data_IF_789913238654
#
_entry.id   IF_789913238654
#
_cell.length_a   1.000
_cell.length_b   1.000
_cell.length_c   1.000
_cell.angle_alpha   90.00
_cell.angle_beta   90.00
_cell.angle_gamma   90.00
#
_symmetry.space_group_name_H-M   'P 1'
#
loop_
_entity.id
_entity.type
_entity.pdbx_description
1 polymer ?
#
# COMPACT_ATOMS: atom_id res chain seq x y z
N UNK A 1 -24.81 -23.81 5.71
CA UNK A 1 -24.11 -22.88 5.50
C UNK A 1 -23.61 -22.53 6.91
N UNK A 2 -22.03 -22.51 6.79
CA UNK A 2 -21.05 -22.45 8.04
C UNK A 2 -21.18 -24.07 8.78
N UNK A 3 -20.37 -25.38 8.44
CA UNK A 3 -20.28 -26.39 9.12
C UNK A 3 -19.95 -26.17 10.85
N UNK A 4 -18.63 -25.74 10.61
CA UNK A 4 -18.29 -25.94 12.37
C UNK A 4 -19.02 -24.95 12.69
N UNK A 5 -19.34 -25.38 14.17
CA UNK A 5 -20.26 -24.69 15.12
C UNK A 5 -19.51 -24.06 15.73
N UNK A 6 -18.22 -23.61 15.68
CA UNK A 6 -17.37 -22.37 15.94
C UNK A 6 -16.41 -21.19 15.18
N UNK A 7 -17.14 -21.57 13.80
CA UNK A 7 -16.93 -20.56 12.89
C UNK A 7 -18.06 -19.26 12.61
N UNK A 8 -17.61 -18.39 12.75
CA UNK A 8 -18.45 -17.17 12.93
C UNK A 8 -18.71 -16.34 11.26
N UNK A 9 -17.82 -16.50 10.59
CA UNK A 9 -17.71 -15.98 9.71
C UNK A 9 -17.08 -16.59 8.50
N UNK A 10 -17.24 -16.72 7.47
CA UNK A 10 -16.54 -17.02 6.14
C UNK A 10 -16.31 -15.78 5.41
N UNK A 11 -15.03 -15.74 4.46
CA UNK A 11 -14.84 -14.50 3.86
C UNK A 11 -14.21 -14.87 2.69
N UNK A 12 -14.95 -14.82 1.06
CA UNK A 12 -14.32 -14.93 0.29
C UNK A 12 -13.17 -13.72 -0.49
N UNK A 13 -12.48 -13.98 -1.49
CA UNK A 13 -11.70 -13.32 -1.96
C UNK A 13 -12.63 -11.91 -2.35
N UNK A 14 -12.13 -10.39 -2.10
CA UNK A 14 -12.90 -9.21 -2.50
C UNK A 14 -11.74 -9.28 -4.07
N UNK A 15 -12.42 -9.72 -5.43
CA UNK A 15 -11.66 -9.10 -6.62
C UNK A 15 -12.16 -8.27 -7.02
N UNK A 16 -11.82 -7.47 -8.22
CA UNK A 16 -12.27 -6.42 -9.05
C UNK A 16 -12.37 -7.22 -10.74
N UNK A 17 -12.98 -6.51 -11.35
CA UNK A 17 -13.45 -6.83 -13.11
C UNK A 17 -12.80 -5.14 -13.64
N UNK A 18 -13.08 -3.95 -12.99
CA UNK A 18 -12.54 -2.75 -14.08
C UNK A 18 -11.42 -1.95 -13.55
N UNK A 19 -10.25 -3.09 -13.01
CA UNK A 19 -8.77 -2.32 -12.93
C UNK A 19 -8.27 -2.50 -13.88
N UNK A 20 -7.49 -0.83 -14.04
CA UNK A 20 -7.09 -0.43 -15.50
C UNK A 20 -5.87 -1.35 -15.38
N UNK A 21 -5.52 -1.17 -16.84
CA UNK A 21 -3.94 -1.87 -17.22
C UNK A 21 -3.26 -1.20 -16.15
N UNK A 22 -2.42 -2.12 -15.75
CA UNK A 22 -1.00 -1.76 -15.34
C UNK A 22 -1.46 -1.50 -13.61
N UNK A 23 -2.68 -1.88 -13.39
CA UNK A 23 -2.95 -0.95 -12.09
C UNK A 23 -2.07 0.34 -11.07
N UNK A 24 -1.83 1.32 -12.14
CA UNK A 24 -1.04 2.25 -11.45
C UNK A 24 -1.21 2.61 -10.05
N UNK A 25 -2.78 2.55 -9.41
CA UNK A 25 -2.82 2.91 -8.17
C UNK A 25 -2.69 1.94 -7.07
N UNK A 26 -2.62 0.63 -7.40
CA UNK A 26 -3.08 -0.68 -6.97
C UNK A 26 -3.85 -0.68 -6.13
N UNK A 27 -4.99 -0.99 -7.04
CA UNK A 27 -6.27 -1.35 -6.49
C UNK A 27 -6.65 -2.20 -5.99
N UNK A 28 -6.45 -3.29 -7.40
CA UNK A 28 -6.21 -4.64 -7.29
C UNK A 28 -6.62 -5.66 -6.45
N UNK A 29 -5.79 -5.07 -5.58
CA UNK A 29 -5.68 -5.72 -4.05
C UNK A 29 -4.95 -7.33 -3.99
N UNK A 30 -4.07 -7.29 -4.88
CA UNK A 30 -4.12 -9.22 -5.48
C UNK A 30 -3.01 -9.47 -4.28
N UNK A 31 -1.96 -8.75 -4.02
CA UNK A 31 -0.67 -9.11 -2.96
C UNK A 31 -1.51 -9.18 -1.59
N UNK A 32 -3.19 -8.29 -1.60
CA UNK A 32 -3.50 -9.16 -0.01
C UNK A 32 -4.58 -9.95 0.10
N UNK A 33 -5.19 -10.55 -1.44
CA UNK A 33 -6.19 -11.78 -1.26
C UNK A 33 -5.11 -12.95 -1.94
N UNK A 34 -4.25 -13.08 -2.46
CA UNK A 34 -3.70 -14.19 -2.54
C UNK A 34 -2.06 -14.66 -1.76
N UNK A 35 -1.83 -13.80 -0.84
CA UNK A 35 -0.82 -13.84 -0.15
C UNK A 35 -0.96 -13.71 1.26
N UNK A 36 -0.93 -12.23 1.59
CA UNK A 36 -1.37 -11.94 3.03
C UNK A 36 -2.54 -12.62 3.66
N UNK A 37 -3.92 -12.96 3.29
CA UNK A 37 -5.00 -13.44 3.30
C UNK A 37 -4.94 -14.92 3.75
N UNK A 38 -4.10 -15.62 3.37
CA UNK A 38 -3.93 -17.33 3.27
C UNK A 38 -2.67 -17.39 4.24
N UNK A 39 -2.10 -16.13 4.35
CA UNK A 39 -1.09 -16.34 5.89
C UNK A 39 -1.93 -15.99 7.25
N UNK A 40 -2.80 -15.30 6.86
CA UNK A 40 -3.33 -14.87 8.09
C UNK A 40 -4.48 -15.73 8.58
N UNK A 41 -5.00 -16.58 7.55
CA UNK A 41 -5.71 -17.91 7.31
C UNK A 41 -5.14 -19.07 8.53
N UNK A 42 -4.14 -19.10 7.81
CA UNK A 42 -3.09 -20.33 8.29
C UNK A 42 -3.00 -19.76 9.96
N UNK A 43 -3.09 -18.63 11.01
CA UNK A 43 -2.88 -17.91 11.60
C UNK A 43 -4.09 -18.12 12.57
N UNK A 44 -5.36 -18.37 12.31
CA UNK A 44 -6.71 -18.45 12.21
C UNK A 44 -7.25 -17.00 12.46
N UNK A 45 -6.77 -16.38 11.91
CA UNK A 45 -7.23 -14.35 11.88
C UNK A 45 -7.82 -14.37 10.11
N UNK A 46 -8.33 -15.00 9.30
CA UNK A 46 -9.44 -14.69 8.18
C UNK A 46 -9.76 -13.27 8.45
N UNK A 47 -9.36 -12.60 7.30
CA UNK A 47 -10.22 -11.26 7.98
C UNK A 47 -11.51 -10.43 7.00
N UNK A 48 -12.03 -9.74 7.40
CA UNK A 48 -13.39 -9.66 7.05
C UNK A 48 -12.88 -8.55 5.92
N UNK A 49 -12.93 -8.32 4.60
CA UNK A 49 -13.40 -7.29 3.93
C UNK A 49 -13.97 -6.30 3.76
N UNK A 50 -15.39 -6.88 4.83
CA UNK A 50 -16.75 -5.78 4.52
C UNK A 50 -17.73 -6.12 3.48
N UNK A 51 -17.48 -7.11 2.28
CA UNK A 51 -18.41 -7.85 0.98
C UNK A 51 -18.19 -9.56 0.94
N UNK A 52 -19.49 -9.84 0.80
CA UNK A 52 -19.44 -10.99 0.14
C UNK A 52 -19.18 -12.28 1.15
N UNK A 53 -19.04 -12.10 2.52
CA UNK A 53 -19.06 -12.65 3.37
C UNK A 53 -20.13 -13.42 3.99
N UNK A 54 -20.27 -14.36 4.67
CA UNK A 54 -21.50 -14.82 5.68
C UNK A 54 -21.10 -15.00 7.00
N UNK A 55 -22.17 -14.74 7.75
CA UNK A 55 -21.83 -14.47 9.15
C UNK A 55 -22.78 -14.79 9.99
N UNK A 56 -22.55 -15.96 11.16
CA UNK A 56 -23.41 -16.60 12.08
C UNK A 56 -24.22 -15.43 12.87
N UNK A 57 -25.45 -15.38 13.12
CA UNK A 57 -25.96 -14.17 13.22
C UNK A 57 -26.02 -14.76 15.08
N UNK A 58 -26.21 -15.68 15.96
CA UNK A 58 -25.46 -16.03 16.98
C UNK A 58 -24.34 -15.32 17.72
N UNK A 59 -23.07 -15.72 16.45
CA UNK A 59 -22.08 -15.08 17.38
C UNK A 59 -21.78 -13.36 17.52
N UNK A 60 -22.84 -12.85 16.41
CA UNK A 60 -22.84 -11.73 16.19
C UNK A 60 -23.64 -11.38 17.66
N UNK A 61 -24.52 -11.85 17.97
CA UNK A 61 -25.07 -11.43 19.31
C UNK A 61 -24.58 -11.43 20.06
N UNK A 62 -23.51 -12.60 20.12
CA UNK A 62 -22.93 -12.76 21.44
C UNK A 62 -22.05 -11.47 21.75
N UNK A 63 -21.48 -11.03 20.82
CA UNK A 63 -20.99 -9.54 20.88
C UNK A 63 -21.14 -8.40 20.83
N UNK A 64 -22.72 -8.41 21.47
CA UNK A 64 -23.56 -7.05 21.20
C UNK A 64 -24.23 -6.41 19.81
N UNK A 65 -23.76 -6.99 18.65
CA UNK A 65 -24.35 -6.66 17.25
C UNK A 65 -23.12 -6.61 16.41
N UNK A 66 -23.56 -5.20 15.60
CA UNK A 66 -22.16 -4.80 14.90
C UNK A 66 -21.48 -3.42 15.60
N UNK A 67 -20.32 -3.76 15.85
CA UNK A 67 -19.72 -2.59 16.85
C UNK A 67 -19.70 -1.03 16.33
N UNK A 68 -19.89 -0.20 17.17
CA UNK A 68 -19.60 1.03 16.48
C UNK A 68 -18.02 1.63 17.12
N UNK A 69 -18.12 2.74 16.40
CA UNK A 69 -16.88 3.44 16.79
C UNK A 69 -15.38 3.70 16.32
N UNK A 70 -15.79 2.79 14.57
CA UNK A 70 -14.78 2.19 14.11
C UNK A 70 -15.26 2.43 12.90
N UNK A 71 -14.23 3.44 11.81
CA UNK A 71 -14.58 3.26 10.23
C UNK A 71 -14.62 2.11 9.64
N UNK A 72 -13.88 1.16 10.24
CA UNK A 72 -13.83 -0.36 9.87
C UNK A 72 -14.53 -1.28 10.63
N UNK A 73 -16.09 -0.90 10.43
CA UNK A 73 -16.98 -1.58 11.66
C UNK A 73 -16.66 -3.43 10.83
N UNK A 74 -16.15 -3.76 10.06
CA UNK A 74 -16.28 -4.70 9.63
C UNK A 74 -14.94 -5.40 10.45
N UNK A 75 -13.55 -5.10 10.34
CA UNK A 75 -12.62 -4.93 10.87
C UNK A 75 -12.42 -5.12 12.20
N UNK A 76 -13.39 -4.53 12.72
CA UNK A 76 -13.68 -3.94 13.96
C UNK A 76 -14.43 -5.46 14.28
N UNK A 77 -15.41 -6.17 13.91
CA UNK A 77 -16.60 -6.97 14.27
C UNK A 77 -15.80 -8.07 14.17
N UNK A 78 -14.92 -8.67 12.99
CA UNK A 78 -14.34 -10.36 13.09
C UNK A 78 -13.55 -10.27 14.32
N UNK A 79 -12.77 -9.09 14.54
CA UNK A 79 -11.89 -9.17 15.93
C UNK A 79 -12.50 -9.48 16.94
N UNK A 80 -13.45 -8.83 17.23
CA UNK A 80 -14.51 -8.97 18.59
C UNK A 80 -14.86 -10.39 18.32
N UNK A 81 -15.42 -11.03 17.64
CA UNK A 81 -15.86 -12.08 17.20
C UNK A 81 -14.47 -13.06 17.52
N UNK A 82 -13.30 -13.01 17.43
CA UNK A 82 -11.89 -13.99 17.01
C UNK A 82 -11.60 -14.08 19.18
N UNK A 83 -11.85 -12.32 19.61
CA UNK A 83 -12.13 -12.11 20.95
C UNK A 83 -12.97 -12.65 22.04
N UNK A 84 -14.03 -13.18 21.44
CA UNK A 84 -14.86 -13.68 21.90
C UNK A 84 -14.65 -15.54 22.36
N UNK A 85 -14.10 -15.94 21.11
CA UNK A 85 -13.53 -17.31 21.02
C UNK A 85 -14.25 -18.13 19.79
N UNK A 86 -14.55 -17.11 19.17
CA UNK A 86 -15.03 -17.82 17.51
C UNK A 86 -14.29 -17.71 16.63
N UNK A 87 -14.18 -18.20 15.68
CA UNK A 87 -13.04 -18.76 14.56
C UNK A 87 -13.75 -18.24 13.26
N UNK A 88 -12.68 -17.09 12.33
CA UNK A 88 -12.83 -17.07 10.98
C UNK A 88 -12.76 -17.82 9.81
N UNK A 89 -13.11 -17.73 8.92
CA UNK A 89 -12.56 -18.84 7.67
C UNK A 89 -11.96 -17.83 6.74
N UNK A 90 -11.22 -18.01 5.90
CA UNK A 90 -11.07 -17.64 4.50
C UNK A 90 -11.49 -18.50 3.31
N UNK A 91 -12.49 -18.31 2.16
CA UNK A 91 -13.04 -19.32 1.12
C UNK A 91 -12.00 -18.67 0.04
N UNK A 92 -11.41 -19.88 -0.27
CA UNK A 92 -10.42 -19.09 -1.65
C UNK A 92 -10.89 -19.10 -2.88
N UNK A 93 -12.47 -19.43 -3.01
CA UNK A 93 -12.78 -19.43 -4.38
C UNK A 93 -13.25 -17.94 -4.63
N UNK A 94 -13.37 -17.61 -6.09
CA UNK A 94 -13.50 -16.32 -6.88
C UNK A 94 -15.40 -15.95 -6.45
N UNK A 95 -15.81 -15.83 -5.75
CA UNK A 95 -17.24 -15.76 -5.26
C UNK A 95 -17.93 -14.89 -5.57
N UNK A 96 -16.91 -13.58 -5.63
CA UNK A 96 -17.50 -12.30 -5.76
C UNK A 96 -16.50 -11.03 -6.97
N UNK A 97 -16.87 -10.35 -7.53
CA UNK A 97 -16.22 -9.29 -8.18
C UNK A 97 -16.98 -7.81 -8.03
N UNK A 98 -16.24 -6.97 -7.60
CA UNK A 98 -16.76 -5.29 -7.26
C UNK A 98 -15.69 -4.83 -8.72
N UNK A 99 -15.85 -3.19 -8.22
CA UNK A 99 -15.85 -2.09 -8.80
C UNK A 99 -14.72 -1.89 -7.99
N UNK A 100 -13.40 -1.20 -8.55
CA UNK A 100 -12.48 -0.33 -8.22
C UNK A 100 -13.05 0.94 -8.42
N UNK A 101 -12.27 2.07 -7.52
CA UNK A 101 -12.48 3.71 -7.32
C UNK A 101 -11.98 3.76 -9.09
N UNK A 102 -13.11 4.79 -9.44
CA UNK A 102 -12.52 5.44 -10.79
C UNK A 102 -11.74 6.90 -10.54
N UNK A 103 -11.72 7.46 -9.35
CA UNK A 103 -10.74 8.80 -9.32
C UNK A 103 -9.88 8.33 -8.12
N UNK A 104 -8.72 9.29 -8.42
CA UNK A 104 -7.11 9.50 -7.83
C UNK A 104 -7.83 9.74 -6.08
N UNK A 105 -9.18 10.63 -6.59
CA UNK A 105 -9.36 11.49 -5.09
C UNK A 105 -10.59 10.48 -4.53
N UNK A 106 -11.42 9.25 -4.76
CA UNK A 106 -11.88 8.41 -4.32
C UNK A 106 -11.20 7.36 -3.61
N UNK A 107 -10.02 7.21 -4.19
CA UNK A 107 -9.05 6.02 -3.49
C UNK A 107 -8.48 6.46 -2.46
N UNK A 108 -7.55 7.37 -2.22
CA UNK A 108 -7.23 7.82 -1.25
C UNK A 108 -8.46 8.33 -0.17
N UNK A 109 -9.51 8.90 -0.26
CA UNK A 109 -10.32 8.75 0.90
C UNK A 109 -10.55 7.46 0.87
N UNK A 110 -10.79 6.28 0.54
CA UNK A 110 -11.18 5.14 0.93
C UNK A 110 -9.64 4.39 1.34
N UNK A 111 -8.58 4.36 0.94
CA UNK A 111 -7.13 4.27 2.02
C UNK A 111 -7.20 4.63 3.26
N UNK A 112 -7.39 6.18 3.04
CA UNK A 112 -7.63 6.82 4.43
C UNK A 112 -8.51 6.47 5.48
N UNK A 113 -9.62 6.01 4.80
CA UNK A 113 -10.94 5.56 5.62
C UNK A 113 -10.11 4.13 6.47
N UNK A 114 -9.76 3.14 5.59
CA UNK A 114 -9.20 2.03 6.14
C UNK A 114 -8.00 2.33 7.18
N UNK A 115 -7.30 3.12 7.02
CA UNK A 115 -6.03 3.49 7.96
C UNK A 115 -6.63 4.08 9.02
N UNK A 116 -7.62 5.00 9.10
CA UNK A 116 -7.85 5.24 10.44
C UNK A 116 -8.99 4.73 11.30
N UNK A 117 -9.75 3.73 10.12
CA UNK A 117 -10.99 2.46 10.62
C UNK A 117 -9.43 1.53 11.52
N UNK A 118 -8.71 1.14 10.62
CA UNK A 118 -7.44 0.40 11.49
C UNK A 118 -7.35 0.80 13.14
N UNK A 119 -6.59 1.92 12.80
CA UNK A 119 -6.07 2.76 14.50
C UNK A 119 -7.32 2.29 15.31
N UNK A 120 -8.52 3.04 14.87
CA UNK A 120 -9.31 3.01 16.35
C UNK A 120 -9.79 1.63 16.43
N UNK A 121 -10.18 0.77 15.78
CA UNK A 121 -10.50 -0.55 16.17
C UNK A 121 -9.31 -0.85 16.75
N UNK A 122 -7.88 -0.78 16.87
CA UNK A 122 -6.43 -1.25 17.62
C UNK A 122 -6.86 -0.60 18.75
N UNK A 123 -7.05 0.74 19.14
CA UNK A 123 -7.28 1.29 20.48
C UNK A 123 -8.21 0.71 21.33
N UNK A 124 -9.66 0.43 20.68
CA UNK A 124 -10.80 -0.25 21.02
C UNK A 124 -9.83 -1.35 21.76
N UNK A 125 -9.53 -1.89 20.85
CA UNK A 125 -8.87 -3.45 21.37
C UNK A 125 -8.14 -3.57 22.27
N UNK A 126 -7.11 -2.27 22.83
CA UNK A 126 -5.84 -2.40 23.09
C UNK A 126 -4.81 -2.69 22.68
N UNK A 127 -4.68 -2.61 21.16
CA UNK A 127 -3.41 -3.14 20.59
C UNK A 127 -3.57 -4.50 20.39
N UNK A 128 -4.74 -5.37 20.67
CA UNK A 128 -4.81 -7.07 20.56
C UNK A 128 -3.88 -7.55 21.88
N UNK A 129 -3.14 -6.66 22.72
CA UNK A 129 -2.49 -7.03 23.53
C UNK A 129 -3.27 -7.93 24.97
N UNK A 130 -4.35 -7.02 25.53
CA UNK A 130 -5.09 -7.19 26.71
C UNK A 130 -6.08 -7.04 27.03
N UNK A 131 -7.01 -7.19 27.40
CA UNK A 131 -8.15 -6.87 28.11
C UNK A 131 -9.57 -7.97 27.75
N UNK A 132 -10.57 -7.40 28.31
CA UNK A 132 -11.96 -8.75 27.93
C UNK A 132 -12.23 -8.72 26.93
N UNK A 133 -12.31 -8.17 25.36
CA UNK A 133 -12.56 -8.39 24.15
C UNK A 133 -11.47 -8.86 23.66
N UNK A 134 -10.27 -9.15 24.03
CA UNK A 134 -9.35 -10.06 23.16
C UNK A 134 -8.93 -11.19 24.27
N UNK A 135 -9.85 -11.68 25.07
CA UNK A 135 -9.80 -12.62 26.32
C UNK A 135 -8.97 -13.90 25.64
N UNK A 136 -10.68 -14.26 24.79
CA UNK A 136 -10.22 -15.33 24.20
C UNK A 136 -9.13 -15.74 22.78
N UNK A 137 -8.34 -14.58 22.43
CA UNK A 137 -7.79 -14.81 21.20
C UNK A 137 -6.18 -15.64 21.72
N UNK A 138 -6.01 -16.47 20.31
CA UNK A 138 -4.84 -17.17 20.65
C UNK A 138 -3.58 -16.37 20.45
N UNK A 139 -1.79 -16.80 20.79
CA UNK A 139 -1.23 -15.86 21.00
C UNK A 139 -0.72 -15.37 19.00
N UNK A 140 -1.11 -16.22 18.78
CA UNK A 140 -1.07 -15.84 16.35
C UNK A 140 -2.08 -14.49 16.48
N UNK A 141 -3.09 -14.58 17.21
CA UNK A 141 -4.14 -14.14 16.82
C UNK A 141 -4.24 -12.72 17.12
N UNK A 142 -3.97 -12.63 18.33
CA UNK A 142 -2.93 -10.87 18.96
C UNK A 142 -2.11 -10.81 18.34
N UNK A 143 -0.80 -11.53 17.78
CA UNK A 143 0.10 -10.72 17.53
C UNK A 143 -0.11 -10.24 15.75
N UNK A 144 -0.90 -11.05 15.13
CA UNK A 144 -1.24 -10.56 14.03
C UNK A 144 -1.87 -9.05 14.41
N UNK A 145 -3.40 -9.18 15.03
CA UNK A 145 -3.41 -7.98 15.49
C UNK A 145 -2.81 -6.34 15.78
N UNK A 146 -1.84 -7.07 16.57
CA UNK A 146 -0.62 -5.80 17.11
C UNK A 146 0.10 -5.48 15.77
N UNK A 147 0.60 -6.80 14.72
CA UNK A 147 1.44 -6.14 14.00
C UNK A 147 0.89 -5.44 12.96
N UNK A 148 -0.57 -5.55 12.33
CA UNK A 148 -1.11 -5.03 11.84
C UNK A 148 -1.79 -3.10 12.29
N UNK A 149 -1.87 -3.07 13.52
CA UNK A 149 -1.82 -2.19 14.39
C UNK A 149 -0.79 -1.30 14.25
N UNK A 150 0.40 -1.59 14.90
CA UNK A 150 1.76 -1.23 14.30
C UNK A 150 2.47 -0.58 13.15
N UNK A 151 1.74 -1.61 12.46
CA UNK A 151 2.32 -0.76 10.81
C UNK A 151 1.56 0.25 10.17
N UNK A 152 0.58 0.55 10.92
CA UNK A 152 -0.43 1.30 10.69
C UNK A 152 0.15 2.74 10.87
N UNK A 153 0.56 2.58 12.29
CA UNK A 153 1.10 3.47 13.11
C UNK A 153 2.59 3.73 12.35
N UNK A 154 3.66 2.75 12.00
CA UNK A 154 5.01 2.97 11.54
C UNK A 154 4.95 3.73 10.46
N UNK A 155 3.44 4.08 9.19
CA UNK A 155 4.03 4.97 8.37
C UNK A 155 3.85 6.14 8.51
N UNK A 156 3.80 6.70 10.06
CA UNK A 156 4.78 8.28 10.06
C UNK A 156 6.12 8.01 10.01
N UNK A 157 6.47 6.76 10.66
CA UNK A 157 7.99 7.09 10.57
C UNK A 157 8.89 6.67 9.45
N UNK A 158 7.99 5.90 8.35
CA UNK A 158 8.33 5.56 7.02
C UNK A 158 8.34 7.20 6.71
N UNK A 159 7.52 8.14 6.19
CA UNK A 159 7.26 9.62 6.29
C UNK A 159 8.96 10.17 6.50
N UNK A 160 9.48 10.24 8.46
CA UNK A 160 10.52 11.02 8.54
C UNK A 160 11.44 9.78 8.06
N UNK A 161 11.94 8.57 7.83
CA UNK A 161 12.84 7.73 7.27
C UNK A 161 13.08 8.45 5.42
N UNK A 162 11.52 8.73 4.61
CA UNK A 162 12.09 9.16 3.33
C UNK A 162 12.77 10.65 3.78
N UNK A 163 12.72 11.51 4.35
CA UNK A 163 13.75 13.22 4.55
C UNK A 163 14.82 12.42 4.77
N UNK A 164 15.27 11.24 5.25
CA UNK A 164 16.76 11.28 5.95
C UNK A 164 17.53 11.49 4.89
N UNK A 165 17.46 10.76 4.00
CA UNK A 165 18.50 10.67 3.02
C UNK A 165 18.65 12.33 2.43
N UNK A 166 17.69 13.01 1.85
CA UNK A 166 17.90 13.92 0.81
C UNK A 166 18.27 14.87 2.17
N UNK A 167 18.17 15.34 3.92
CA UNK A 167 18.68 16.03 4.74
C UNK A 167 20.13 15.69 5.13
N UNK A 168 20.65 14.36 5.20
CA UNK A 168 21.75 14.00 5.17
C UNK A 168 22.93 14.69 3.83
N UNK A 169 22.07 14.61 3.20
CA UNK A 169 23.37 14.87 1.59
C UNK A 169 23.13 16.40 1.23
N UNK A 170 22.32 17.11 1.87
CA UNK A 170 21.98 18.84 1.96
C UNK A 170 23.12 19.17 3.10
N UNK A 171 23.53 18.63 3.95
CA UNK A 171 23.60 19.21 5.42
C UNK A 171 25.53 18.83 5.28
N UNK A 172 26.05 18.06 4.15
CA UNK A 172 27.36 17.61 3.91
C UNK A 172 27.91 16.67 4.47
N UNK A 173 26.27 16.23 4.83
CA UNK A 173 26.87 14.57 6.34
C UNK A 173 27.19 13.10 4.92
N UNK A 174 27.94 12.23 5.31
CA UNK A 174 28.47 10.67 4.21
C UNK A 174 26.97 10.68 4.68
N UNK A 175 26.31 9.85 3.63
CA UNK A 175 25.20 9.11 3.84
C UNK A 175 25.40 7.74 4.69
N UNK A 176 26.15 6.91 4.49
CA UNK A 176 27.41 5.95 5.25
C UNK A 176 28.56 6.42 5.93
N UNK A 177 28.90 6.29 6.87
CA UNK A 177 29.85 6.18 7.67
C UNK A 177 30.55 5.40 7.82
N UNK A 178 32.17 5.58 7.59
CA UNK A 178 32.61 4.82 7.36
C UNK A 178 33.92 5.26 8.09
N UNK A 179 35.55 4.29 8.61
CA UNK A 179 36.34 5.02 8.88
C UNK A 179 37.79 4.13 8.14
N UNK A 180 37.63 2.98 7.39
CA UNK A 180 38.61 2.78 7.03
C UNK A 180 38.31 2.25 5.32
N UNK A 181 39.05 2.28 4.23
CA UNK A 181 38.88 1.79 3.20
C UNK A 181 38.42 0.49 3.13
N UNK A 182 38.77 -0.31 4.06
CA UNK A 182 38.56 -2.06 3.88
C UNK A 182 36.85 -1.79 5.04
N UNK A 183 36.39 -1.15 5.87
CA UNK A 183 35.06 -1.14 6.18
C UNK A 183 34.09 -0.72 5.29
N UNK A 184 34.47 0.23 4.04
CA UNK A 184 33.89 1.15 2.60
C UNK A 184 33.66 -0.04 2.44
N UNK A 185 34.97 -1.14 1.97
CA UNK A 185 34.58 -2.36 0.86
C UNK A 185 33.54 -3.00 1.33
N UNK A 186 33.54 -3.63 2.60
CA UNK A 186 32.50 -4.68 3.86
C UNK A 186 31.13 -3.85 3.96
N UNK A 187 30.94 -2.90 4.10
CA UNK A 187 29.67 -2.17 3.77
C UNK A 187 29.08 -2.19 2.67
N UNK A 188 29.73 -1.66 1.33
CA UNK A 188 29.52 -2.02 -0.11
C UNK A 188 28.98 -3.86 -0.23
N UNK A 189 29.57 -4.75 0.42
CA UNK A 189 29.72 -6.45 -0.11
C UNK A 189 28.40 -6.76 0.23
N UNK A 190 28.26 -6.43 1.92
CA UNK A 190 27.09 -6.81 2.81
C UNK A 190 25.78 -6.02 2.54
N UNK A 191 25.58 -4.66 1.82
CA UNK A 191 24.46 -4.19 1.53
C UNK A 191 23.97 -4.92 -0.17
N UNK A 192 25.37 -4.92 -1.12
CA UNK A 192 24.90 -6.08 -2.40
C UNK A 192 23.90 -7.46 -1.36
N UNK A 193 24.96 -8.08 -0.53
CA UNK A 193 23.95 -9.36 -0.11
C UNK A 193 23.23 -9.28 0.61
N UNK A 194 22.63 -8.19 1.16
CA UNK A 194 21.10 -7.77 1.93
C UNK A 194 20.10 -7.55 0.75
N UNK A 195 20.98 -7.08 -0.06
CA UNK A 195 19.84 -6.36 -1.23
C UNK A 195 19.38 -7.35 -2.18
N UNK A 196 20.30 -8.47 -2.78
CA UNK A 196 20.25 -9.43 -3.86
C UNK A 196 19.22 -10.83 -2.51
N UNK A 197 19.72 -11.18 -1.81
CA UNK A 197 18.50 -11.85 -1.11
C UNK A 197 16.84 -11.08 -0.62
N UNK A 198 17.43 -9.85 0.07
CA UNK A 198 15.98 -9.28 -0.02
C UNK A 198 15.16 -9.26 -1.63
N UNK A 199 15.80 -9.31 -2.72
CA UNK A 199 15.18 -9.35 -3.97
C UNK A 199 14.57 -10.50 -4.39
N UNK A 200 15.52 -11.76 -3.99
CA UNK A 200 15.04 -13.18 -3.99
C UNK A 200 13.68 -13.43 -3.14
N UNK A 201 13.52 -13.07 -2.06
CA UNK A 201 12.47 -13.26 -0.80
C UNK A 201 11.28 -12.17 -1.43
N UNK A 202 11.79 -11.14 -2.17
CA UNK A 202 10.69 -10.55 -2.92
C UNK A 202 9.73 -10.96 -4.34
N UNK A 203 10.93 -11.48 -5.03
CA UNK A 203 10.44 -12.63 -6.31
C UNK A 203 9.30 -13.58 -5.57
N UNK A 204 9.82 -14.03 -4.44
CA UNK A 204 9.61 -15.66 -4.10
C UNK A 204 8.06 -15.45 -3.20
N UNK A 205 8.15 -14.19 -2.60
CA UNK A 205 6.78 -13.95 -1.65
C UNK A 205 5.58 -13.17 -2.65
N UNK A 206 5.90 -12.73 -3.74
CA UNK A 206 5.04 -12.12 -4.48
C UNK A 206 4.49 -13.57 -6.03
N UNK A 207 5.07 -14.78 -6.16
CA UNK A 207 4.79 -15.32 -7.16
C UNK A 207 3.07 -15.42 -6.64
N UNK A 208 2.57 -15.69 -5.94
CA UNK A 208 1.48 -16.05 -6.16
C UNK A 208 0.12 -14.60 -6.37
N UNK A 209 0.87 -13.71 -6.39
CA UNK A 209 0.18 -12.46 -6.84
C UNK A 209 0.95 -11.90 -8.29
N UNK A 210 1.86 -12.29 -8.22
CA UNK A 210 2.60 -11.58 -9.53
C UNK A 210 3.76 -11.03 -8.87
N UNK A 211 5.18 -10.94 -9.39
CA UNK A 211 6.15 -9.89 -8.99
C UNK A 211 5.75 -8.71 -9.20
N UNK A 212 5.23 -7.87 -10.76
CA UNK A 212 4.94 -7.02 -11.04
C UNK A 212 4.03 -6.18 -9.97
N UNK A 213 2.97 -6.70 -9.58
CA UNK A 213 1.73 -6.09 -8.66
C UNK A 213 2.41 -6.36 -6.84
N UNK A 214 3.49 -7.22 -6.81
CA UNK A 214 3.86 -6.70 -5.45
C UNK A 214 5.20 -5.68 -5.59
N UNK A 215 6.25 -5.09 -6.87
CA UNK A 215 6.67 -3.89 -6.59
C UNK A 215 5.51 -2.89 -6.83
N UNK A 216 4.76 -2.40 -7.44
CA UNK A 216 3.28 -1.61 -7.22
C UNK A 216 2.99 -1.45 -5.82
N UNK A 217 2.40 -2.51 -5.30
CA UNK A 217 2.42 -2.56 -3.92
C UNK A 217 3.56 -1.66 -3.02
N UNK A 218 4.61 -2.14 -2.94
CA UNK A 218 5.51 -1.54 -2.21
C UNK A 218 6.09 0.01 -2.78
N UNK A 219 5.60 0.02 -4.13
CA UNK A 219 5.23 2.08 -4.62
C UNK A 219 4.10 2.53 -4.06
N UNK A 220 3.16 1.70 -3.73
CA UNK A 220 1.83 2.57 -3.53
C UNK A 220 2.09 2.77 -1.69
N UNK A 221 2.86 1.52 -1.25
CA UNK A 221 3.14 2.18 0.58
C UNK A 221 3.64 3.72 0.23
N UNK A 222 4.80 3.65 -0.33
CA UNK A 222 5.57 4.79 -0.61
C UNK A 222 5.06 6.08 -0.61
N UNK A 223 4.23 6.01 -1.46
CA UNK A 223 3.63 7.69 -1.91
C UNK A 223 2.25 7.73 -1.43
N UNK A 224 1.58 6.77 -0.95
CA UNK A 224 0.40 7.15 -0.25
C UNK A 224 0.72 7.15 1.16
N UNK A 225 2.05 6.85 1.46
CA UNK A 225 2.68 7.39 3.14
C UNK A 225 2.34 8.56 3.82
N UNK A 226 2.59 9.88 3.19
CA UNK A 226 2.74 11.14 3.64
C UNK A 226 0.80 11.31 4.46
N UNK A 227 0.16 10.72 3.23
CA UNK A 227 -1.46 11.02 3.33
C UNK A 227 -1.81 10.03 4.69
N UNK A 228 -1.35 9.04 4.49
CA UNK A 228 -2.05 7.85 5.69
C UNK A 228 -1.15 8.87 7.08
N UNK A 229 -0.28 9.08 7.08
CA UNK A 229 0.61 9.58 7.94
C UNK A 229 0.09 11.02 8.66
N UNK A 230 -0.29 11.77 7.80
CA UNK A 230 -0.98 12.99 8.05
C UNK A 230 -2.22 12.96 8.92
N UNK A 231 -2.98 11.85 8.00
CA UNK A 231 -4.67 11.48 8.57
C UNK A 231 -4.24 11.09 10.04
N UNK A 232 -3.40 10.02 10.44
CA UNK A 232 -2.82 9.39 11.81
C UNK A 232 -2.45 10.67 12.19
N UNK A 233 -2.01 11.33 12.15
CA UNK A 233 -1.39 12.64 12.89
C UNK A 233 -2.74 13.63 13.60
N UNK A 234 -3.23 13.84 12.61
CA UNK A 234 -4.18 14.81 12.68
C UNK A 234 -5.43 14.43 13.35
N UNK A 235 -6.01 12.88 13.58
CA UNK A 235 -6.84 11.85 13.98
C UNK A 235 -6.68 11.65 15.94
N UNK A 236 -5.72 11.87 15.41
CA UNK A 236 -5.47 11.05 16.77
C UNK A 236 -4.66 11.58 17.81
N UNK A 237 -3.32 12.64 17.04
CA UNK A 237 -2.35 13.39 18.40
C UNK A 237 -2.79 15.18 18.23
N UNK A 238 -3.01 15.24 17.18
CA UNK A 238 -3.57 16.57 16.72
C UNK A 238 -4.79 17.17 17.99
N UNK A 239 -4.41 18.19 18.64
CA UNK A 239 -5.52 18.83 19.43
C UNK A 239 -6.24 19.44 18.01
N UNK A 240 -7.59 20.16 18.31
CA UNK A 240 -8.87 20.68 17.31
C UNK A 240 -7.90 21.87 16.77
N UNK A 241 -7.44 22.59 17.78
CA UNK A 241 -6.66 24.31 17.34
C UNK A 241 -5.48 24.27 16.79
N UNK A 242 -5.05 22.81 16.62
CA UNK A 242 -3.96 22.92 15.83
C UNK A 242 -4.08 21.81 14.16
N UNK A 243 -5.17 21.56 14.36
CA UNK A 243 -5.79 20.85 12.74
C UNK A 243 -5.83 19.76 12.90
N UNK A 244 -6.34 19.49 14.46
CA UNK A 244 -6.79 18.00 14.42
C UNK A 244 -8.37 18.12 13.97
N UNK A 245 -8.66 16.98 13.41
CA UNK A 245 -9.49 16.20 12.59
C UNK A 245 -10.58 15.44 13.25
N UNK A 246 -11.68 15.17 13.63
CA UNK A 246 -12.88 14.15 13.66
C UNK A 246 -12.66 13.38 12.41
N UNK A 247 -12.45 12.24 12.75
CA UNK A 247 -12.70 11.26 11.36
C UNK A 247 -14.41 11.18 11.11
N UNK A 248 -14.37 11.37 9.84
CA UNK A 248 -15.90 11.18 9.53
C UNK A 248 -16.00 10.47 7.93
N UNK A 249 -17.38 9.09 8.20
CA UNK A 249 -17.63 8.51 7.54
C UNK A 249 -17.97 9.09 5.96
N UNK A 250 -17.51 8.85 4.93
CA UNK A 250 -18.22 8.98 3.55
C UNK A 250 -18.01 8.12 2.59
N UNK A 251 -19.38 6.89 2.31
CA UNK A 251 -19.63 6.31 1.39
C UNK A 251 -18.43 6.67 0.32
N UNK A 252 -17.96 5.23 -0.54
CA UNK A 252 -16.43 6.29 -1.15
C UNK A 252 -17.45 5.91 -3.01
N UNK A 253 -18.42 4.66 -2.81
CA UNK A 253 -19.47 4.55 -4.17
C UNK A 253 -20.21 5.83 -4.16
N UNK A 254 -20.64 6.58 -3.25
CA UNK A 254 -21.62 7.92 -3.34
C UNK A 254 -21.19 9.19 -4.26
N UNK A 255 -19.75 9.31 -4.10
CA UNK A 255 -19.24 10.29 -5.07
C UNK A 255 -18.67 9.89 -6.22
N UNK A 256 -19.31 11.03 -7.05
CA UNK A 256 -19.38 11.06 -8.12
C UNK A 256 -18.36 11.68 -8.78
N UNK A 257 -17.86 11.15 -9.87
CA UNK A 257 -15.85 11.41 -10.08
C UNK A 257 -16.03 12.56 -11.15
N UNK A 258 -16.08 13.63 -10.49
CA UNK A 258 -16.16 15.09 -11.01
C UNK A 258 -14.77 15.24 -11.69
N UNK A 259 -14.06 14.66 -12.20
CA UNK A 259 -13.31 14.49 -13.63
C UNK A 259 -12.92 13.18 -14.60
N UNK A 260 -14.00 12.29 -13.99
CA UNK A 260 -14.31 11.16 -14.86
C UNK A 260 -13.07 11.24 -15.79
N UNK A 261 -11.80 10.52 -14.56
CA UNK A 261 -10.59 10.43 -15.14
C UNK A 261 -10.42 8.76 -15.81
N UNK A 262 -11.53 8.17 -15.94
CA UNK A 262 -11.13 6.98 -16.77
C UNK A 262 -11.57 6.95 -17.84
N UNK A 263 -12.52 7.76 -18.11
CA UNK A 263 -13.61 7.64 -19.07
C UNK A 263 -12.92 9.12 -20.47
N UNK A 264 -12.88 8.63 -21.32
CA UNK A 264 -11.93 9.41 -22.70
C UNK A 264 -12.97 10.63 -23.33
N UNK A 265 -13.89 10.47 -23.20
CA UNK A 265 -14.90 11.17 -23.53
C UNK A 265 -15.34 12.26 -22.46
N UNK A 266 -15.83 12.10 -21.55
CA UNK A 266 -16.31 13.03 -20.89
C UNK A 266 -15.14 13.56 -19.67
N UNK A 267 -13.94 12.79 -20.03
CA UNK A 267 -12.13 13.37 -19.23
C UNK A 267 -12.42 14.54 -19.06
N UNK A 268 -11.94 15.53 -17.92
CA UNK A 268 -11.42 16.55 -17.33
C UNK A 268 -10.40 17.11 -18.06
N UNK A 269 -10.20 18.44 -18.68
CA UNK A 269 -8.72 18.77 -19.14
C UNK A 269 -7.62 18.55 -18.31
N UNK A 270 -6.26 18.25 -18.67
CA UNK A 270 -4.93 17.99 -17.99
C UNK A 270 -5.16 19.12 -17.00
N UNK A 271 -4.95 20.31 -16.99
CA UNK A 271 -5.00 21.44 -16.13
C UNK A 271 -6.00 21.49 -14.84
N UNK A 272 -7.13 20.76 -15.17
CA UNK A 272 -7.77 20.70 -14.16
C UNK A 272 -7.70 19.40 -13.24
N UNK A 273 -7.38 18.79 -13.99
CA UNK A 273 -6.67 17.24 -13.21
C UNK A 273 -5.80 17.42 -12.37
N UNK A 274 -4.82 18.22 -12.70
CA UNK A 274 -3.53 18.91 -11.69
C UNK A 274 -4.22 19.53 -10.85
N UNK A 275 -5.03 20.67 -10.84
CA UNK A 275 -5.19 21.38 -9.92
C UNK A 275 -5.80 20.58 -8.96
N UNK A 276 -7.09 20.04 -9.20
CA UNK A 276 -7.40 18.61 -8.07
C UNK A 276 -6.44 17.83 -7.62
N UNK A 277 -5.79 17.26 -7.99
CA UNK A 277 -4.63 16.70 -7.86
C UNK A 277 -3.89 17.29 -6.82
N UNK A 278 -3.05 18.29 -7.28
CA UNK A 278 -2.24 18.87 -6.22
C UNK A 278 -2.97 19.59 -5.11
N UNK A 279 -3.66 20.23 -5.08
CA UNK A 279 -4.37 20.48 -4.12
C UNK A 279 -5.22 20.09 -3.39
N UNK A 280 -6.72 19.44 -3.99
CA UNK A 280 -7.99 18.56 -3.04
C UNK A 280 -6.98 17.34 -2.70
N UNK A 281 -6.15 16.58 -3.58
CA UNK A 281 -5.61 15.47 -2.94
C UNK A 281 -4.32 15.85 -2.82
N UNK A 282 -3.82 16.84 -2.19
CA UNK A 282 -3.09 17.31 -1.41
C UNK A 282 -1.33 16.78 -2.24
N UNK A 283 -1.29 16.24 -3.39
CA UNK A 283 -0.07 15.91 -3.70
C UNK A 283 1.07 16.69 -4.08
N UNK A 284 0.38 18.25 -4.12
CA UNK A 284 1.86 19.31 -3.92
C UNK A 284 2.86 18.79 -2.70
N UNK A 285 2.72 18.08 -1.80
CA UNK A 285 3.47 17.46 -0.72
C UNK A 285 4.72 16.74 -1.52
N UNK A 286 4.59 16.14 -2.47
CA UNK A 286 5.18 14.94 -3.38
C UNK A 286 6.00 15.68 -4.17
N UNK A 287 5.60 17.03 -4.95
CA UNK A 287 6.25 17.89 -6.07
C UNK A 287 7.21 18.68 -4.66
N UNK A 288 7.05 18.94 -3.36
CA UNK A 288 8.07 19.60 -2.93
C UNK A 288 8.90 18.74 -2.14
N UNK A 289 8.86 17.52 -2.10
CA UNK A 289 9.34 16.20 -1.56
C UNK A 289 10.77 16.17 -3.05
N UNK A 290 10.32 15.97 -4.01
CA UNK A 290 11.08 15.81 -5.13
C UNK A 290 11.57 16.68 -5.52
N UNK A 291 11.12 18.14 -5.34
CA UNK A 291 12.57 18.92 -5.73
C UNK A 291 13.32 19.33 -4.68
N UNK A 292 12.81 19.01 -3.43
CA UNK A 292 14.07 18.68 -2.47
C UNK A 292 14.91 17.62 -2.26
N UNK A 293 14.65 16.37 -2.76
CA UNK A 293 15.50 15.67 -3.23
C UNK A 293 16.63 15.87 -4.08
N UNK A 294 15.92 16.49 -5.30
CA UNK A 294 17.06 16.68 -6.54
C UNK A 294 17.54 17.71 -5.91
N UNK A 295 17.29 18.86 -5.48
CA UNK A 295 17.71 19.83 -5.07
C UNK A 295 19.26 19.34 -3.95
N UNK A 296 19.16 18.56 -2.91
CA UNK A 296 20.09 17.70 -2.38
C UNK A 296 20.76 16.54 -3.14
N UNK A 297 20.20 16.13 -4.49
CA UNK A 297 20.93 15.61 -5.49
C UNK A 297 22.03 16.33 -6.10
N UNK A 298 21.33 17.34 -6.32
CA UNK A 298 22.35 18.25 -7.28
C UNK A 298 23.01 19.52 -6.99
N UNK A 299 22.99 19.89 -5.74
CA UNK A 299 23.79 21.36 -4.88
C UNK A 299 25.54 20.48 -4.77
N UNK A 300 25.41 19.58 -4.78
CA UNK A 300 27.14 18.85 -4.32
C UNK A 300 27.48 17.91 -5.71
N UNK A 301 28.32 19.14 -5.99
CA UNK A 301 29.43 19.45 -6.45
C UNK A 301 30.72 18.43 -6.12
N UNK A 302 30.98 17.35 -6.74
CA UNK A 302 32.28 16.70 -6.13
C UNK A 302 33.48 16.38 -7.33
N UNK A 303 34.56 16.90 -6.90
CA UNK A 303 36.05 17.46 -7.76
C UNK A 303 36.47 15.97 -7.95
N UNK A 304 37.27 16.11 -9.39
CA UNK A 304 37.23 14.92 -10.24
C UNK A 304 38.25 13.38 -10.54
N UNK A 305 39.01 13.20 -9.06
CA UNK A 305 39.71 12.12 -8.58
C UNK A 305 39.18 11.28 -7.52
N UNK A 306 38.74 12.07 -6.42
CA UNK A 306 38.29 11.65 -5.37
C UNK A 306 36.26 11.54 -5.73
N UNK A 307 35.90 11.66 -6.96
CA UNK A 307 34.60 11.70 -7.58
C UNK A 307 33.92 10.58 -7.26
N UNK A 308 34.61 9.07 -7.41
CA UNK A 308 33.83 7.82 -7.70
C UNK A 308 33.77 7.47 -5.89
N UNK A 309 34.81 7.16 -5.17
CA UNK A 309 34.52 6.88 -3.35
C UNK A 309 33.31 8.30 -3.10
N UNK A 310 33.41 9.25 -3.33
CA UNK A 310 32.37 10.88 -3.04
C UNK A 310 31.25 10.31 -3.47
N UNK A 311 30.82 9.71 -4.58
CA UNK A 311 29.32 9.85 -5.32
C UNK A 311 29.02 8.33 -4.42
N UNK A 312 29.71 7.04 -4.96
CA UNK A 312 29.20 5.69 -3.54
C UNK A 312 28.69 6.48 -2.19
N UNK A 313 29.64 7.29 -1.71
CA UNK A 313 29.20 7.05 -0.10
C UNK A 313 28.07 8.08 0.30
N UNK A 314 27.62 8.69 -0.75
CA UNK A 314 26.38 9.64 -0.76
C UNK A 314 25.46 9.33 -1.96
N UNK A 315 25.38 10.58 -2.91
CA UNK A 315 23.65 9.73 -3.60
C UNK A 315 24.05 8.82 -4.16
N UNK A 316 25.44 8.71 -4.74
CA UNK A 316 25.51 7.12 -5.27
C UNK A 316 25.41 5.96 -4.20
N UNK A 317 25.39 5.78 -3.32
CA UNK A 317 24.84 4.65 -2.14
C UNK A 317 23.75 3.98 -2.91
N UNK A 318 24.02 2.71 -2.83
CA UNK A 318 23.10 1.52 -4.01
C UNK A 318 22.34 1.32 -2.58
N UNK A 319 20.88 1.20 -2.58
CA UNK A 319 19.97 1.13 -3.77
C UNK A 319 19.78 2.65 -4.70
N UNK A 320 20.28 3.73 -4.35
CA UNK A 320 19.87 4.63 -4.63
C UNK A 320 18.46 5.12 -4.32
N UNK A 321 18.50 5.43 -2.52
CA UNK A 321 16.85 5.10 -1.72
C UNK A 321 15.90 6.55 -2.49
N UNK A 322 17.17 7.69 -2.43
CA UNK A 322 16.27 8.61 -3.39
C UNK A 322 15.85 8.22 -4.63
N UNK A 323 16.18 7.71 -5.65
CA UNK A 323 15.72 7.27 -7.06
C UNK A 323 14.34 6.68 -6.55
N UNK A 324 14.40 5.82 -5.83
CA UNK A 324 13.18 4.84 -5.53
C UNK A 324 12.04 6.01 -4.85
N UNK A 325 12.00 6.37 -4.02
CA UNK A 325 11.40 7.44 -3.36
C UNK A 325 10.85 8.89 -4.16
N UNK A 326 11.49 9.29 -5.43
CA UNK A 326 11.08 9.91 -5.98
C UNK A 326 10.25 9.38 -7.39
N UNK A 327 10.45 8.02 -7.28
CA UNK A 327 9.76 7.84 -8.42
C UNK A 327 8.18 7.24 -8.37
N UNK A 328 8.17 6.68 -6.80
CA UNK A 328 7.56 6.73 -5.88
C UNK A 328 6.13 7.81 -6.20
N UNK A 329 6.94 9.32 -5.30
CA UNK A 329 6.37 10.30 -5.16
C UNK A 329 5.63 10.91 -6.95
N UNK A 330 6.28 10.47 -7.68
CA UNK A 330 5.48 10.51 -9.09
C UNK A 330 4.40 10.19 -9.69
N UNK A 331 4.37 8.61 -8.94
CA UNK A 331 3.10 7.79 -9.49
C UNK A 331 1.61 8.94 -9.42
N UNK A 332 1.48 9.32 -8.30
CA UNK A 332 -0.02 10.20 -8.73
C UNK A 332 -0.32 11.53 -9.72
N UNK A 333 1.11 11.87 -9.74
CA UNK A 333 1.12 13.07 -10.49
C UNK A 333 1.21 12.88 -11.80
N UNK A 334 2.35 11.42 -11.89
CA UNK A 334 1.95 10.91 -13.26
C UNK A 334 0.59 10.17 -14.07
N UNK A 335 -0.23 9.65 -12.80
CA UNK A 335 -1.52 9.04 -13.10
C UNK A 335 -2.86 10.21 -13.62
N UNK A 336 -2.22 11.29 -13.18
CA UNK A 336 -3.09 12.65 -12.90
C UNK A 336 -2.78 13.79 -14.69
N UNK A 337 -1.38 13.18 -14.71
CA UNK A 337 -1.31 13.97 -16.24
C UNK A 337 -1.89 12.97 -17.07
N UNK A 338 -1.63 11.47 -17.27
CA UNK A 338 -1.89 10.42 -18.15
C UNK A 338 -2.85 9.13 -17.59
N UNK A 339 -3.94 9.68 -16.69
CA UNK A 339 -5.04 8.36 -16.70
C UNK A 339 -5.50 7.42 -17.09
N UNK A 340 -5.48 6.12 -17.15
CA UNK A 340 -5.54 5.02 -17.93
C UNK A 340 -7.38 5.20 -18.40
N UNK A 341 -7.44 4.63 -19.72
CA UNK A 341 -9.00 4.59 -20.16
C UNK A 341 -9.32 3.47 -20.01
N UNK A 342 -10.40 3.14 -19.18
CA UNK A 342 -11.13 2.35 -18.97
C UNK A 342 -12.20 1.93 -19.92
N UNK A 343 -12.76 0.96 -20.33
CA UNK A 343 -13.96 0.11 -20.87
C UNK A 343 -15.55 0.76 -20.06
N UNK A 344 -16.79 0.55 -20.62
CA UNK A 344 -17.79 0.71 -19.75
C UNK A 344 -17.91 -0.65 -18.88
N UNK A 345 -18.72 0.16 -17.61
CA UNK A 345 -19.43 -1.37 -17.25
C UNK A 345 -19.81 -2.48 -17.76
N UNK A 346 -20.63 -2.10 -18.79
CA UNK A 346 -21.37 -3.14 -19.51
C UNK A 346 -20.69 -3.57 -20.39
N UNK A 347 -19.64 -2.91 -21.07
CA UNK A 347 -18.25 -3.95 -21.83
C UNK A 347 -17.96 -4.91 -21.13
N UNK A 348 -17.32 -4.79 -19.72
CA UNK A 348 -17.07 -5.63 -19.23
C UNK A 348 -17.96 -6.95 -18.43
N UNK A 349 -18.58 -7.04 -19.07
CA UNK A 349 -19.83 -8.47 -18.33
C UNK A 349 -20.48 -9.12 -19.54
N UNK A 350 -21.14 -10.07 -19.32
CA UNK A 350 -21.61 -11.09 -19.78
C UNK A 350 -23.00 -11.41 -18.97
N UNK A 351 -24.07 -11.42 -19.64
CA UNK A 351 -25.51 -11.70 -19.15
C UNK A 351 -25.82 -13.00 -19.38
N UNK A 352 -26.10 -13.45 -18.46
CA UNK A 352 -26.21 -14.95 -18.35
C UNK A 352 -27.97 -14.96 -19.01
N UNK A 353 -28.38 -15.45 -20.28
CA UNK A 353 -29.82 -15.32 -21.16
C UNK A 353 -31.20 -15.37 -20.51
N UNK A 354 -30.66 -16.37 -19.81
CA UNK A 354 -32.07 -16.92 -19.19
C UNK A 354 -32.45 -16.07 -17.87
N UNK A 355 -30.85 -16.18 -17.00
CA UNK A 355 -31.44 -15.08 -15.66
C UNK A 355 -31.19 -13.72 -15.93
N UNK A 356 -30.88 -13.16 -16.77
CA UNK A 356 -30.00 -11.64 -16.86
C UNK A 356 -29.09 -11.38 -15.78
N UNK A 357 -28.61 -12.60 -15.12
CA UNK A 357 -27.71 -12.11 -14.10
C UNK A 357 -26.63 -11.89 -14.84
N UNK A 358 -25.34 -10.59 -14.26
CA UNK A 358 -24.53 -10.02 -15.26
C UNK A 358 -22.99 -10.50 -14.05
N UNK A 359 -22.38 -11.62 -15.89
CA UNK A 359 -20.94 -12.07 -14.67
C UNK A 359 -19.56 -11.02 -15.70
N UNK A 360 -18.79 -11.00 -14.66
CA UNK A 360 -17.51 -10.63 -15.22
C UNK A 360 -17.15 -11.46 -16.78
N UNK A 361 -17.02 -10.86 -17.88
CA UNK A 361 -15.85 -11.75 -18.95
C UNK A 361 -14.10 -12.01 -18.30
N UNK A 362 -14.30 -13.26 -18.91
CA UNK A 362 -12.98 -13.92 -17.98
C UNK A 362 -11.92 -13.00 -18.24
N UNK A 363 -11.82 -12.54 -19.34
CA UNK A 363 -10.65 -11.01 -20.02
C UNK A 363 -10.55 -10.19 -18.94
N UNK A 364 -11.66 -9.68 -18.19
CA UNK A 364 -11.90 -8.89 -16.90
C UNK A 364 -11.03 -9.30 -15.85
N UNK A 365 -11.39 -10.03 -15.55
CA UNK A 365 -10.92 -10.87 -14.39
C UNK A 365 -9.60 -10.96 -13.63
N UNK A 366 -8.85 -10.82 -14.75
CA UNK A 366 -7.44 -10.35 -14.63
C UNK A 366 -6.92 -8.86 -14.93
N UNK A 367 -6.16 -8.45 -14.32
CA UNK A 367 -5.17 -7.18 -14.60
C UNK A 367 -4.49 -7.26 -15.81
N UNK A 368 -4.67 -6.25 -16.80
CA UNK A 368 -3.52 -6.49 -18.21
C UNK A 368 -2.17 -5.46 -17.61
N UNK A 369 -1.49 -6.16 -18.24
CA UNK A 369 -0.18 -5.37 -18.48
C UNK A 369 0.78 -5.17 -19.81
N UNK A 370 0.53 -3.69 -19.77
CA UNK A 370 1.52 -3.11 -21.13
C UNK A 370 3.08 -3.10 -21.18
N UNK A 371 3.39 -1.97 -22.34
CA UNK A 371 4.70 -1.88 -22.09
C UNK A 371 5.23 -0.57 -20.51
N UNK A 372 4.13 -0.09 -19.99
CA UNK A 372 4.62 0.51 -19.14
C UNK A 372 4.92 0.25 -17.85
N UNK A 373 4.12 -1.11 -17.54
CA UNK A 373 4.26 -2.51 -16.23
C UNK A 373 6.36 -2.29 -16.66
N UNK A 374 6.65 -2.44 -18.05
CA UNK A 374 7.79 -2.73 -18.20
C UNK A 374 9.00 -1.87 -17.84
N UNK A 375 8.31 -0.58 -18.35
CA UNK A 375 9.73 0.84 -17.98
C UNK A 375 9.66 0.72 -16.31
N UNK A 376 8.37 0.43 -15.65
CA UNK A 376 8.94 0.76 -14.25
C UNK A 376 9.39 -0.47 -13.95
N UNK A 377 9.42 -1.59 -14.21
CA UNK A 377 10.35 -2.47 -13.94
C UNK A 377 11.61 -2.32 -13.79
N UNK A 378 11.98 -1.88 -15.27
CA UNK A 378 13.85 -1.12 -16.22
C UNK A 378 14.26 -0.58 -14.41
N UNK A 379 13.73 0.18 -13.79
CA UNK A 379 14.20 0.54 -12.85
C UNK A 379 14.50 -0.49 -11.66
N UNK A 380 13.87 -1.39 -11.88
CA UNK A 380 14.64 -2.03 -10.52
C UNK A 380 15.72 -2.99 -11.11
N UNK A 381 15.53 -3.31 -12.16
CA UNK A 381 16.56 -4.15 -12.80
C UNK A 381 18.05 -3.38 -13.06
N UNK A 382 17.72 -1.39 -13.43
CA UNK A 382 18.79 -0.54 -13.50
C UNK A 382 19.58 -0.60 -11.88
N UNK A 383 18.82 -0.56 -11.04
CA UNK A 383 19.25 -0.54 -9.38
C UNK A 383 20.17 -1.70 -8.89
N UNK A 384 19.50 -2.93 -9.81
CA UNK A 384 20.31 -4.31 -9.68
C UNK A 384 21.14 -4.26 -10.30
N UNK A 385 21.82 -4.04 -11.36
CA UNK A 385 23.02 -3.59 -12.09
C UNK A 385 23.72 -2.71 -11.49
N UNK A 386 23.47 -1.74 -11.32
CA UNK A 386 23.95 -0.73 -10.77
C UNK A 386 24.95 -1.44 -9.76
N UNK A 387 24.11 -1.51 -8.29
CA UNK A 387 24.51 -2.62 -7.58
C UNK A 387 25.71 -3.62 -7.75
N UNK A 388 25.62 -4.45 -8.45
CA UNK A 388 26.42 -5.31 -9.47
C UNK A 388 27.59 -4.65 -9.61
N UNK A 389 27.45 -3.61 -10.14
CA UNK A 389 28.69 -3.17 -10.50
C UNK A 389 29.16 -2.83 -9.41
N UNK A 390 28.61 -1.99 -9.05
CA UNK A 390 29.44 -1.25 -7.34
C UNK A 390 30.18 -2.55 -6.66
N UNK A 391 29.60 -3.25 -6.35
CA UNK A 391 29.76 -4.72 -5.96
C UNK A 391 31.06 -5.61 -5.85
N UNK A 392 31.24 -5.41 -7.59
CA UNK A 392 32.35 -5.68 -8.68
C UNK A 392 33.25 -4.67 -8.03
N UNK A 393 33.15 -3.88 -7.97
CA UNK A 393 34.18 -2.94 -8.14
C UNK A 393 34.93 -2.66 -6.79
N UNK A 394 34.29 -3.16 -5.27
CA UNK A 394 34.67 -3.47 -4.60
C UNK A 394 35.90 -3.96 -4.18
N UNK A 395 36.16 -4.66 -5.25
CA UNK A 395 36.97 -5.88 -4.69
C UNK A 395 38.11 -5.00 -5.70
N UNK A 396 38.27 -3.94 -6.50
CA UNK A 396 39.54 -3.57 -7.44
C UNK A 396 40.19 -2.01 -6.95
N UNK A 397 38.88 -1.45 -6.15
CA UNK A 397 39.51 -0.16 -5.33
C UNK A 397 39.76 -0.62 -3.92
#
# INVERSE_FOLDING_TARGET
MLQDPKCSMACPPQLFYNVPPDDPLCQSLDTFVHISEPIKDSMGVAWCTGSGYVLRRAALQSIGGFPIGSLAEDVCCFSMLLGSGWNTAFVHEPLQFGTVLDSLTSHLKQRTRWTIGTVQTSFKLRFSIFGPLVKHMTFSQRLCGFVYTVSSLFTVFLVLSMFTAPIVLISGGNLVPYTSMNQLKWLIRSNFLTIILNRINEFISYLPSGYRTGQRGARAMMWMAPFHALSVIRTFLLPEWLGGKVAVFTSSGSQKADLNERDPKPRAPVWRRLVVTMWDCQCYLHLVYIMFVVAAVITRKTTLKKTLISLLTHAGWPPLIWLTCILSCWVPINYALFPPDCPDRQDLLDRDPDTGVAYPKEDSKHTKSTWAAWAFEAQNSFITLYMTVVFVLSFWF
#
